data_IF_397591500134
#
_entry.id   IF_397591500134
#
_cell.length_a   1.000
_cell.length_b   1.000
_cell.length_c   1.000
_cell.angle_alpha   90.00
_cell.angle_beta   90.00
_cell.angle_gamma   90.00
#
_symmetry.space_group_name_H-M   'P 1'
#
loop_
_entity.id
_entity.type
_entity.pdbx_description
1 polymer ?
#
# COMPACT_ATOMS: atom_id res chain seq x y z
N UNK A 1 17.10 8.28 -14.46
CA UNK A 1 15.91 7.83 -14.14
C UNK A 1 15.95 9.18 -12.90
N UNK A 2 14.59 9.85 -13.24
CA UNK A 2 13.81 10.72 -12.67
C UNK A 2 13.17 10.07 -11.04
N UNK A 3 13.18 11.11 -10.01
CA UNK A 3 12.20 10.41 -9.16
C UNK A 3 10.77 10.50 -9.23
N UNK A 4 10.79 9.24 -8.93
CA UNK A 4 9.04 8.70 -9.44
C UNK A 4 8.64 9.71 -8.01
N UNK A 5 7.41 11.08 -8.25
CA UNK A 5 6.78 12.13 -7.55
C UNK A 5 5.84 10.85 -6.33
N UNK A 6 6.46 11.96 -5.16
CA UNK A 6 5.59 10.23 -4.37
C UNK A 6 3.94 10.70 -4.19
N UNK A 7 3.46 10.85 -5.08
CA UNK A 7 2.19 11.19 -5.44
C UNK A 7 1.92 10.12 -5.91
N UNK A 8 2.51 9.89 -6.99
CA UNK A 8 1.92 8.60 -8.16
C UNK A 8 2.45 7.49 -7.65
N UNK A 9 3.79 7.76 -6.28
CA UNK A 9 4.12 6.16 -5.92
C UNK A 9 3.27 6.00 -5.03
N UNK A 10 2.05 6.56 -4.28
CA UNK A 10 1.10 6.48 -3.74
C UNK A 10 -0.01 6.13 -4.27
N UNK A 11 -0.26 6.61 -5.13
CA UNK A 11 -1.10 5.55 -6.22
C UNK A 11 -1.20 4.72 -6.83
N UNK A 12 0.42 4.25 -7.15
CA UNK A 12 0.82 2.79 -7.72
C UNK A 12 0.51 1.81 -6.77
N UNK A 13 0.90 2.36 -5.18
CA UNK A 13 1.01 1.60 -4.20
C UNK A 13 -0.53 1.32 -3.64
N UNK A 14 -1.61 2.10 -4.04
CA UNK A 14 -3.00 2.23 -3.06
C UNK A 14 -3.80 1.03 -4.23
N UNK A 15 -3.39 1.23 -5.71
CA UNK A 15 -4.02 0.29 -6.56
C UNK A 15 -3.54 -1.03 -6.47
N UNK A 16 -2.15 -1.38 -5.77
CA UNK A 16 -1.77 -2.65 -5.96
C UNK A 16 -1.92 -3.16 -4.26
N UNK A 17 -2.83 -1.94 -3.70
CA UNK A 17 -3.36 -3.08 -2.39
C UNK A 17 -4.60 -3.38 -2.36
N UNK A 18 -5.48 -2.46 -3.65
CA UNK A 18 -7.10 -2.67 -3.79
C UNK A 18 -6.98 -3.78 -4.55
N UNK A 19 -5.74 -4.09 -5.39
CA UNK A 19 -5.94 -5.60 -5.99
C UNK A 19 -5.57 -6.79 -5.27
N UNK A 20 -4.74 -7.22 -4.61
CA UNK A 20 -3.97 -7.40 -3.16
C UNK A 20 -5.75 -7.55 -2.24
N UNK A 21 -6.54 -6.79 -1.72
CA UNK A 21 -7.70 -6.52 -0.77
C UNK A 21 -8.61 -7.20 -1.67
N UNK A 22 -9.00 -6.94 -2.94
CA UNK A 22 -10.09 -7.57 -3.67
C UNK A 22 -9.42 -9.41 -4.53
N UNK A 23 -8.56 -9.80 -4.62
CA UNK A 23 -8.20 -11.22 -4.77
C UNK A 23 -8.52 -12.25 -3.43
N UNK A 24 -8.62 -11.72 -2.14
CA UNK A 24 -9.25 -12.69 -1.21
C UNK A 24 -8.29 -13.44 -0.46
N UNK A 25 -6.99 -13.65 -1.75
CA UNK A 25 -6.11 -14.34 -1.51
C UNK A 25 -4.93 -14.24 0.06
N UNK A 26 -4.85 -13.08 0.35
CA UNK A 26 -3.81 -13.05 1.34
C UNK A 26 -4.40 -11.79 2.85
N UNK A 27 -4.01 -12.14 3.73
CA UNK A 27 -4.70 -11.51 4.84
C UNK A 27 -3.63 -9.99 4.86
N UNK A 28 -4.64 -9.36 4.35
CA UNK A 28 -4.11 -7.51 4.60
C UNK A 28 -3.38 -7.30 5.34
N UNK A 29 -3.31 -7.92 6.67
CA UNK A 29 -2.29 -7.18 7.93
C UNK A 29 -0.80 -7.73 7.29
N UNK A 30 -0.93 -9.04 6.40
CA UNK A 30 0.58 -9.05 5.59
C UNK A 30 1.06 -8.22 4.61
N UNK A 31 0.12 -7.16 4.32
CA UNK A 31 0.25 -6.07 3.33
C UNK A 31 1.19 -5.60 3.08
N UNK A 32 1.65 -4.75 4.14
CA UNK A 32 3.25 -3.99 4.55
C UNK A 32 4.22 -4.80 4.19
N UNK A 33 4.21 -6.42 4.30
CA UNK A 33 5.37 -7.34 4.09
C UNK A 33 5.43 -7.28 2.29
N UNK A 34 4.27 -7.86 1.74
CA UNK A 34 4.28 -7.84 0.26
C UNK A 34 4.19 -6.51 -0.33
N UNK A 35 4.66 -5.22 0.47
CA UNK A 35 4.83 -4.07 -0.09
C UNK A 35 6.06 -3.94 -0.13
N UNK A 36 7.29 -4.46 0.51
CA UNK A 36 8.80 -4.53 0.69
C UNK A 36 9.05 -5.23 -0.16
N UNK A 37 8.07 -6.59 -0.41
CA UNK A 37 8.79 -7.55 -1.78
C UNK A 37 8.63 -7.09 -3.53
N UNK A 38 7.37 -6.03 -3.23
CA UNK A 38 6.99 -5.53 -4.77
C UNK A 38 7.34 -4.05 -4.91
N UNK A 39 7.75 -3.59 -3.87
CA UNK A 39 8.40 -1.54 -4.27
C UNK A 39 9.62 -1.92 -3.55
N UNK A 40 10.91 -0.84 -3.93
CA UNK A 40 11.77 -0.12 -3.06
C UNK A 40 11.60 0.55 -2.05
N UNK A 41 11.24 0.43 -0.85
CA UNK A 41 10.48 1.00 0.24
C UNK A 41 11.12 0.15 1.77
N UNK A 42 11.29 0.81 2.57
CA UNK A 42 12.18 0.10 3.56
C UNK A 42 10.66 -0.30 4.41
N UNK A 43 10.35 -1.34 5.59
CA UNK A 43 9.86 -1.27 6.43
C UNK A 43 8.79 -0.18 6.87
N UNK A 44 9.49 1.21 7.45
CA UNK A 44 8.46 1.90 7.56
C UNK A 44 7.82 2.49 7.04
N UNK A 45 8.17 2.89 5.46
CA UNK A 45 7.46 3.22 4.54
C UNK A 45 6.71 2.96 3.96
N UNK A 46 6.34 1.34 4.19
CA UNK A 46 5.59 0.09 3.66
C UNK A 46 4.08 0.39 4.74
N UNK A 47 4.70 0.10 6.25
CA UNK A 47 3.86 0.43 7.10
C UNK A 47 2.99 1.52 7.41
N UNK A 48 3.65 2.75 6.78
CA UNK A 48 3.14 4.19 6.39
C UNK A 48 2.47 4.05 5.63
N UNK A 49 2.50 4.38 4.26
CA UNK A 49 1.76 3.59 2.93
C UNK A 49 0.32 2.71 3.37
N UNK A 50 0.46 1.93 3.94
CA UNK A 50 -0.41 0.96 4.56
C UNK A 50 -1.03 1.37 5.08
N UNK A 51 -0.98 2.32 6.27
CA UNK A 51 -1.76 3.15 7.11
C UNK A 51 -2.62 4.57 6.62
N UNK A 52 -1.70 4.66 5.62
CA UNK A 52 -2.35 5.63 4.66
C UNK A 52 -3.67 4.97 3.47
N UNK A 53 -3.49 4.13 3.63
CA UNK A 53 -4.72 3.33 1.94
C UNK A 53 -5.66 2.71 3.44
N UNK A 54 -5.22 2.58 4.79
CA UNK A 54 -6.67 2.36 5.78
C UNK A 54 -7.35 3.63 5.80
N UNK A 55 -7.14 4.84 5.69
CA UNK A 55 -7.64 6.02 5.97
C UNK A 55 -8.59 6.43 5.03
N UNK A 56 -8.24 5.37 3.43
CA UNK A 56 -9.03 5.81 2.60
C UNK A 56 -10.56 5.64 2.95
N UNK A 57 -10.75 4.27 3.46
CA UNK A 57 -12.04 3.65 3.66
C UNK A 57 -12.78 4.73 4.56
N UNK A 58 -13.87 5.19 4.36
CA UNK A 58 -14.90 5.86 5.16
C UNK A 58 -14.76 5.05 6.55
N UNK A 59 -15.11 5.78 7.54
CA UNK A 59 -15.08 4.78 8.91
C UNK A 59 -16.72 4.94 9.25
N UNK A 60 -17.43 3.76 9.15
CA UNK A 60 -19.07 3.96 9.71
C UNK A 60 -18.78 4.27 10.65
N UNK A 61 -19.51 5.48 10.94
CA UNK A 61 -19.75 5.96 12.23
C UNK A 61 -21.53 5.63 13.00
#
# INVERSE_FOLDING_TARGET
IEPIKKDEMLETVFSFLDDVRESGLVNMFAAPRILQENFPMTKEQAKFAFELWTKTFPRDE
#
